data_IF_048699619143
#
_entry.id   IF_048699619143
#
_cell.length_a   1.000
_cell.length_b   1.000
_cell.length_c   1.000
_cell.angle_alpha   90.00
_cell.angle_beta   90.00
_cell.angle_gamma   90.00
#
_symmetry.space_group_name_H-M   'P 1'
#
loop_
_entity.id
_entity.type
_entity.pdbx_description
1 polymer ?
#
# COMPACT_ATOMS: atom_id res chain seq x y z
N UNK A 1 3.34 15.05 -16.91
CA UNK A 1 3.05 14.15 -15.37
C UNK A 1 2.79 15.29 -14.41
N UNK A 2 1.42 15.45 -13.64
CA UNK A 2 1.64 16.01 -12.53
C UNK A 2 1.95 15.31 -11.25
N UNK A 3 2.58 16.66 -10.13
CA UNK A 3 2.99 16.43 -9.35
C UNK A 3 2.58 14.86 -8.48
N UNK A 4 1.00 14.76 -8.51
CA UNK A 4 0.05 13.87 -7.81
C UNK A 4 0.48 12.69 -8.98
N UNK A 5 0.34 12.32 -9.77
CA UNK A 5 0.81 10.92 -10.16
C UNK A 5 2.06 10.39 -10.23
N UNK A 6 3.19 11.30 -10.20
CA UNK A 6 4.75 10.99 -9.81
C UNK A 6 4.52 10.30 -8.47
N UNK A 7 3.88 11.03 -7.64
CA UNK A 7 3.99 10.79 -6.11
C UNK A 7 3.14 9.16 -5.86
N UNK A 8 1.93 9.36 -6.81
CA UNK A 8 1.13 7.87 -6.62
C UNK A 8 2.04 7.11 -7.41
N UNK A 9 2.53 7.05 -7.95
CA UNK A 9 3.83 6.00 -8.84
C UNK A 9 5.07 5.47 -7.82
N UNK A 10 5.33 6.66 -7.21
CA UNK A 10 6.56 6.37 -6.40
C UNK A 10 6.06 5.71 -5.05
N UNK A 11 4.93 5.90 -4.59
CA UNK A 11 4.43 5.17 -3.56
C UNK A 11 4.40 3.62 -3.94
N UNK A 12 3.36 3.04 -5.01
CA UNK A 12 3.18 1.82 -5.22
C UNK A 12 4.71 1.57 -5.90
N UNK A 13 5.73 2.00 -6.33
CA UNK A 13 7.05 1.76 -6.30
C UNK A 13 7.59 0.95 -5.06
N UNK A 14 7.59 1.89 -3.76
CA UNK A 14 8.29 1.61 -2.72
C UNK A 14 7.29 0.24 -2.32
N UNK A 15 5.95 0.10 -2.42
CA UNK A 15 5.29 -1.24 -1.79
C UNK A 15 5.47 -2.25 -2.42
N UNK A 16 6.06 -2.17 -3.75
CA UNK A 16 6.23 -3.33 -4.21
C UNK A 16 7.86 -3.82 -4.41
N UNK A 17 8.73 -3.01 -4.30
CA UNK A 17 9.89 -3.43 -4.02
C UNK A 17 10.32 -4.04 -2.12
N UNK A 18 9.32 -3.46 -1.50
CA UNK A 18 9.59 -3.89 0.28
C UNK A 18 9.14 -4.59 -0.30
N UNK A 19 7.45 -5.69 -0.45
CA UNK A 19 7.83 -6.72 -0.55
C UNK A 19 8.75 -7.37 -1.14
N UNK A 20 9.07 -7.22 -1.90
CA UNK A 20 10.37 -8.33 -3.01
C UNK A 20 11.95 -8.08 -1.75
N UNK A 21 11.67 -7.32 -0.59
CA UNK A 21 13.03 -7.31 0.00
C UNK A 21 12.37 -8.26 1.55
N UNK A 22 11.07 -7.62 1.56
CA UNK A 22 10.25 -8.35 3.23
C UNK A 22 10.42 -10.11 3.30
N UNK A 23 10.88 -10.33 4.89
CA UNK A 23 11.00 -11.45 5.23
C UNK A 23 9.60 -11.62 5.22
N UNK A 24 8.91 -10.75 5.38
CA UNK A 24 7.10 -11.66 5.80
C UNK A 24 5.71 -12.20 4.28
N UNK A 25 6.75 -12.12 3.44
CA UNK A 25 6.40 -12.10 1.91
C UNK A 25 7.16 -13.17 1.58
N UNK A 26 6.76 -14.00 1.14
CA UNK A 26 7.08 -15.61 0.75
C UNK A 26 8.09 -15.27 -0.93
N UNK A 27 6.91 -14.32 -1.43
CA UNK A 27 7.08 -14.19 -3.10
C UNK A 27 7.35 -13.08 -3.40
N UNK A 28 7.76 -12.57 -4.64
CA UNK A 28 7.72 -10.57 -5.04
C UNK A 28 6.45 -10.83 -5.62
N UNK A 29 6.16 -9.54 -4.97
CA UNK A 29 4.63 -8.85 -5.38
C UNK A 29 5.04 -8.43 -6.56
N UNK A 30 4.37 -8.39 -7.73
CA UNK A 30 3.85 -7.24 -8.86
C UNK A 30 3.24 -6.20 -8.77
N UNK A 31 3.50 -5.19 -9.46
CA UNK A 31 2.54 -4.37 -9.40
C UNK A 31 1.16 -4.91 -9.71
N UNK A 32 1.14 -5.55 -10.82
CA UNK A 32 -0.53 -5.96 -11.57
C UNK A 32 -0.81 -6.98 -10.10
N UNK A 33 -0.42 -7.51 -9.20
CA UNK A 33 -0.83 -8.30 -8.34
C UNK A 33 -1.45 -7.45 -6.63
N UNK A 34 -0.70 -6.44 -7.03
CA UNK A 34 -1.02 -5.65 -5.75
C UNK A 34 -2.28 -4.72 -6.23
N UNK A 35 -1.92 -4.73 -7.72
CA UNK A 35 -3.09 -3.26 -7.80
C UNK A 35 -5.04 -4.25 -8.22
N UNK A 36 -4.46 -4.97 -8.42
CA UNK A 36 -5.34 -6.37 -8.97
C UNK A 36 -6.09 -6.81 -8.17
N UNK A 37 -7.55 -7.97 -8.41
CA UNK A 37 -8.27 -8.78 -7.43
C UNK A 37 -7.61 -10.23 -7.14
N UNK A 38 -6.31 -10.12 -6.74
CA UNK A 38 -5.85 -11.15 -6.13
C UNK A 38 -6.24 -11.36 -4.53
N UNK A 39 -6.76 -12.32 -4.20
CA UNK A 39 -6.86 -12.53 -2.48
C UNK A 39 -6.39 -13.37 -1.96
N UNK A 40 -5.13 -13.71 -2.25
CA UNK A 40 -4.02 -14.14 -1.38
C UNK A 40 -3.83 -13.72 -0.45
N UNK A 41 -3.28 -13.46 1.34
CA UNK A 41 -2.47 -12.87 2.27
C UNK A 41 -1.76 -11.85 1.73
N UNK A 42 -0.86 -12.22 1.25
CA UNK A 42 0.42 -11.38 0.75
C UNK A 42 -0.53 -10.42 0.35
N UNK A 43 -1.27 -10.36 -1.04
CA UNK A 43 -1.54 -9.51 -2.02
C UNK A 43 -2.76 -8.50 -0.86
N UNK A 44 -3.43 -9.15 0.02
CA UNK A 44 -4.06 -8.30 0.41
C UNK A 44 -3.67 -7.31 2.05
N UNK A 45 -2.52 -7.91 2.44
CA UNK A 45 -1.79 -7.23 3.28
C UNK A 45 -1.06 -6.27 2.70
N UNK A 46 -0.63 -6.32 1.28
CA UNK A 46 0.64 -4.80 0.70
C UNK A 46 -0.37 -4.15 0.37
N UNK A 47 -1.86 -4.72 0.23
CA UNK A 47 -2.93 -3.50 -0.29
C UNK A 47 -3.38 -2.47 0.47
N UNK A 48 -3.46 -3.29 1.68
CA UNK A 48 -3.89 -2.60 2.71
C UNK A 48 -2.67 -1.28 3.29
N UNK A 49 -1.53 -1.64 2.73
CA UNK A 49 -0.33 -1.11 3.54
C UNK A 49 -0.33 0.36 2.42
N UNK A 50 -0.52 -0.29 1.06
CA UNK A 50 -0.49 0.40 0.10
C UNK A 50 -1.33 1.72 0.12
N UNK A 51 -3.28 1.33 0.59
CA UNK A 51 -4.31 2.42 0.93
C UNK A 51 -3.76 3.33 2.04
N UNK A 52 -3.48 2.85 3.01
CA UNK A 52 -3.05 3.71 4.47
C UNK A 52 -1.90 4.61 4.01
N UNK A 53 -1.20 4.26 3.03
CA UNK A 53 -0.33 5.25 2.82
C UNK A 53 -0.44 6.65 1.55
N UNK A 54 -1.28 5.95 0.71
CA UNK A 54 -2.39 6.84 -0.25
C UNK A 54 -3.29 7.33 0.61
N UNK A 55 -3.30 7.11 1.52
CA UNK A 55 -4.60 8.12 2.79
C UNK A 55 -3.72 9.33 3.59
N UNK A 56 -2.65 8.55 3.87
CA UNK A 56 -1.76 9.21 4.69
C UNK A 56 -0.73 10.75 3.36
N UNK A 57 -0.72 10.28 2.08
CA UNK A 57 0.05 11.20 1.16
C UNK A 57 -1.62 12.28 0.57
N UNK A 58 -2.67 12.37 1.15
CA UNK A 58 -3.93 13.05 1.04
C UNK A 58 -4.68 12.69 -0.07
N UNK A 59 -4.31 11.58 -0.70
CA UNK A 59 -4.84 11.41 -1.54
C UNK A 59 -6.69 10.53 -1.11
N UNK A 60 -7.25 11.02 -2.34
CA UNK A 60 -8.99 10.89 -1.80
C UNK A 60 -9.30 9.54 -1.82
N UNK A 61 -10.47 8.98 -1.12
CA UNK A 61 -11.21 7.52 -1.57
C UNK A 61 -11.50 7.50 -2.86
N UNK A 62 -12.13 8.62 -3.29
CA UNK A 62 -12.58 8.43 -5.00
C UNK A 62 -11.26 8.28 -6.14
N UNK A 63 -9.90 8.78 -6.08
CA UNK A 63 -9.00 8.20 -6.65
C UNK A 63 -8.35 6.89 -6.20
N UNK A 64 -8.30 6.83 -4.97
CA UNK A 64 -7.29 5.44 -4.37
C UNK A 64 -9.16 4.22 -5.07
N UNK A 65 -10.08 4.78 -5.06
CA UNK A 65 -10.77 3.72 -6.18
C UNK A 65 -10.84 3.24 -7.19
N UNK A 66 -10.73 4.65 -7.88
CA UNK A 66 -10.46 4.35 -9.12
C UNK A 66 -9.41 3.67 -9.84
N UNK A 67 -7.91 3.54 -8.95
CA UNK A 67 -6.79 3.29 -9.07
C UNK A 67 -6.82 2.14 -8.56
N UNK A 68 -7.33 0.68 -7.73
CA UNK A 68 -7.59 -0.16 -7.61
C UNK A 68 -8.77 -0.79 -8.42
N UNK A 69 -9.69 -0.16 -9.26
CA UNK A 69 -10.95 -0.76 -9.56
C UNK A 69 -11.86 -1.22 -8.85
N UNK A 70 -12.23 -0.55 -7.51
CA UNK A 70 -12.84 -0.70 -6.38
C UNK A 70 -13.80 0.24 -5.40
N UNK A 71 -14.81 -0.41 -5.54
CA UNK A 71 -15.64 0.74 -5.05
C UNK A 71 -15.27 1.67 -3.75
N UNK A 72 -15.87 2.60 -3.54
CA UNK A 72 -15.35 3.37 -1.79
C UNK A 72 -15.87 2.61 -0.98
N UNK A 73 -16.15 1.92 -0.87
CA UNK A 73 -17.08 1.04 0.40
C UNK A 73 -15.98 0.31 0.39
N UNK A 74 -15.39 -0.33 -0.79
CA UNK A 74 -14.57 -1.49 -0.30
C UNK A 74 -13.22 -0.89 -0.28
N UNK A 75 -13.10 0.07 -0.35
CA UNK A 75 -11.24 0.76 -0.11
C UNK A 75 -12.02 1.23 1.65
N UNK A 76 -12.98 1.82 2.05
CA UNK A 76 -13.11 2.08 3.50
C UNK A 76 -12.99 0.65 3.77
N UNK A 77 -13.45 -0.59 3.74
CA UNK A 77 -13.05 -1.98 4.11
C UNK A 77 -11.53 -1.86 4.25
N UNK A 78 -10.95 -1.68 3.36
CA UNK A 78 -9.59 -2.09 3.31
C UNK A 78 -8.36 -1.17 4.06
N UNK A 79 -9.30 0.16 4.87
CA UNK A 79 -8.85 0.82 5.65
C UNK A 79 -8.81 0.31 6.67
N UNK A 80 -10.32 -0.29 7.30
CA UNK A 80 -10.58 -0.97 8.81
C UNK A 80 -9.61 -2.13 8.88
N UNK A 81 -9.16 -2.87 7.57
CA UNK A 81 -8.43 -3.63 7.67
C UNK A 81 -7.33 -3.46 8.60
N UNK A 82 -6.71 -2.93 7.85
CA UNK A 82 -5.30 -1.96 8.16
C UNK A 82 -5.12 -1.48 9.23
N UNK A 83 -6.29 -1.08 9.65
CA UNK A 83 -6.01 -0.76 11.28
C UNK A 83 -5.83 -2.35 12.11
N UNK A 84 -7.16 -3.51 11.63
CA UNK A 84 -7.43 -3.99 12.89
C UNK A 84 -5.90 -5.44 12.52
N UNK A 85 -5.05 -5.11 11.56
CA UNK A 85 -3.92 -5.89 11.55
C UNK A 85 -2.61 -4.86 11.77
N UNK A 86 -3.31 -3.88 11.97
CA UNK A 86 -1.77 -3.37 13.16
C UNK A 86 -2.07 -3.62 14.51
N UNK A 87 -2.96 -3.47 14.92
CA UNK A 87 -3.29 -4.18 16.38
C UNK A 87 -3.11 -5.77 16.41
N UNK A 88 -3.15 -6.60 15.63
CA UNK A 88 -3.29 -8.04 15.88
C UNK A 88 -2.11 -8.47 14.78
N UNK A 89 -1.42 -8.04 14.69
CA UNK A 89 -0.33 -8.48 13.30
C UNK A 89 1.04 -8.05 13.69
N UNK A 90 2.28 -8.68 14.35
CA UNK A 90 3.25 -8.14 14.67
C UNK A 90 4.13 -7.78 13.29
N UNK A 91 4.18 -9.09 12.08
CA UNK A 91 4.43 -8.64 11.05
C UNK A 91 3.93 -7.53 10.10
N UNK A 92 2.93 -7.61 10.19
CA UNK A 92 2.09 -6.31 9.22
C UNK A 92 2.58 -4.93 9.96
N UNK A 93 2.35 -4.77 11.15
CA UNK A 93 3.07 -3.58 11.76
C UNK A 93 4.56 -3.60 11.50
N UNK A 94 5.02 -4.48 11.54
CA UNK A 94 6.77 -3.96 10.80
C UNK A 94 6.67 -3.30 9.76
N UNK A 95 6.31 -4.41 8.80
CA UNK A 95 6.32 -3.95 7.27
C UNK A 95 5.59 -2.95 7.06
N UNK A 96 4.20 -2.33 7.80
CA UNK A 96 3.85 -1.01 7.37
C UNK A 96 4.82 -0.04 7.59
N UNK A 97 5.37 0.02 8.54
CA UNK A 97 6.80 1.09 9.76
C UNK A 97 8.02 0.66 8.18
N UNK A 98 8.20 -0.53 7.74
CA UNK A 98 9.10 -0.53 6.44
C UNK A 98 8.84 0.75 5.50
N UNK A 99 7.73 0.93 4.99
CA UNK A 99 7.00 1.34 4.04
C UNK A 99 6.68 2.53 4.26
N UNK A 100 6.48 3.15 4.97
CA UNK A 100 6.14 4.69 6.25
C UNK A 100 7.52 4.95 5.89
N UNK A 101 8.43 4.25 6.55
CA UNK A 101 9.96 5.01 6.68
C UNK A 101 10.72 5.50 4.88
N UNK A 102 10.37 4.48 4.46
CA UNK A 102 10.89 4.51 2.97
C UNK A 102 9.97 5.79 2.02
N UNK A 103 8.46 5.80 2.50
CA UNK A 103 8.29 7.21 1.71
C UNK A 103 8.61 8.06 2.52
N UNK A 104 8.77 8.31 3.62
CA UNK A 104 9.34 9.72 4.32
C UNK A 104 10.79 9.95 3.83
N UNK A 105 12.24 8.91 3.40
CA UNK A 105 13.00 9.06 3.18
C UNK A 105 13.19 9.58 1.42
N UNK A 106 12.05 8.98 0.68
CA UNK A 106 11.49 9.63 -0.37
C UNK A 106 10.99 11.03 -0.70
N UNK A 107 10.45 10.95 0.12
CA UNK A 107 9.64 12.07 -0.02
C UNK A 107 10.64 13.55 0.35
N UNK A 108 11.84 13.48 1.31
CA UNK A 108 12.42 14.09 1.85
C UNK A 108 13.71 14.78 0.43
N UNK A 109 13.09 14.34 -0.53
CA UNK A 109 13.90 14.93 -1.69
C UNK A 109 15.40 14.20 -2.15
N UNK A 110 15.66 13.03 -2.12
CA UNK A 110 16.81 12.34 -1.64
C UNK A 110 16.54 11.08 -3.23
#
# INVERSE_FOLDING_TARGET
>A
MNDKDYELNRIITIVVNCCKSSVWLDKSMTREELLGKSKNENACMARAILVSQLVKAGFTISTISGLLRRTAQGIRHIIKTNYTLLKSSRAYKIASGEVEEMCKLSANGV
#
